data_IF_533728067170
#
_entry.id   IF_533728067170
#
_cell.length_a   1.000
_cell.length_b   1.000
_cell.length_c   1.000
_cell.angle_alpha   90.00
_cell.angle_beta   90.00
_cell.angle_gamma   90.00
#
_symmetry.space_group_name_H-M   'P 1'
#
loop_
_entity.id
_entity.type
_entity.pdbx_description
1 polymer ?
#
# COMPACT_ATOMS: atom_id res chain seq x y z
N UNK A 1 7.11 -18.19 -2.47
CA UNK A 1 8.61 -17.22 -2.77
C UNK A 1 8.18 -16.23 -1.83
N UNK A 2 8.78 -16.12 -0.66
CA UNK A 2 8.85 -15.17 -0.06
C UNK A 2 9.36 -13.76 -0.31
N UNK A 3 8.82 -13.40 -1.51
CA UNK A 3 9.49 -11.56 -1.80
C UNK A 3 9.94 -10.87 -1.11
N UNK A 4 10.82 -10.98 -0.66
CA UNK A 4 11.64 -9.89 0.46
C UNK A 4 12.23 -8.83 -0.28
N UNK A 5 11.50 -7.53 -0.25
CA UNK A 5 11.41 -6.75 -0.51
C UNK A 5 12.99 -6.33 0.43
N UNK A 6 14.29 -5.91 0.00
CA UNK A 6 15.10 -5.65 0.39
C UNK A 6 15.40 -4.21 0.28
N UNK A 7 14.65 -3.67 1.58
CA UNK A 7 14.57 -1.93 2.00
C UNK A 7 16.00 -1.72 2.01
N UNK A 8 16.38 -0.74 1.17
CA UNK A 8 17.62 0.00 1.71
C UNK A 8 17.77 0.96 3.11
N UNK A 9 18.27 0.29 3.92
CA UNK A 9 18.53 0.86 5.28
C UNK A 9 19.95 1.85 5.38
N UNK A 10 20.00 3.27 5.37
CA UNK A 10 20.96 3.82 5.99
C UNK A 10 21.04 5.36 5.91
N UNK A 11 20.30 6.36 6.96
CA UNK A 11 21.06 7.70 6.77
C UNK A 11 20.08 8.45 6.40
N UNK A 12 18.82 9.02 6.12
CA UNK A 12 18.34 10.16 6.67
C UNK A 12 16.96 9.60 6.69
N UNK A 13 16.52 9.51 7.99
CA UNK A 13 15.20 10.15 8.87
C UNK A 13 14.80 11.37 8.37
N UNK A 14 14.05 11.27 7.63
CA UNK A 14 13.16 12.48 6.95
C UNK A 14 12.36 13.16 7.94
N UNK A 15 13.03 12.75 9.64
CA UNK A 15 13.12 13.74 10.47
C UNK A 15 12.74 15.35 10.45
N UNK A 16 12.46 16.08 9.00
CA UNK A 16 12.72 17.51 9.00
C UNK A 16 11.47 17.73 8.15
N UNK A 17 10.80 16.56 7.66
CA UNK A 17 9.81 17.17 6.57
C UNK A 17 8.56 16.22 6.31
N UNK A 18 7.43 16.92 5.38
CA UNK A 18 5.93 15.89 6.07
C UNK A 18 5.81 14.42 5.37
N UNK A 19 7.02 13.57 5.59
CA UNK A 19 6.66 12.60 4.22
C UNK A 19 6.74 11.54 5.63
N UNK A 20 6.75 10.26 5.38
CA UNK A 20 6.67 9.01 5.99
C UNK A 20 7.72 8.87 7.37
N UNK A 21 7.87 8.20 8.39
CA UNK A 21 8.76 7.91 9.27
C UNK A 21 8.91 6.64 8.53
N UNK A 22 10.73 6.25 8.78
CA UNK A 22 11.02 5.22 8.18
C UNK A 22 9.93 3.49 8.45
N UNK A 23 9.82 3.75 9.79
CA UNK A 23 9.03 2.49 9.87
C UNK A 23 7.39 2.74 9.79
N UNK A 24 6.75 3.84 9.50
CA UNK A 24 5.32 4.06 7.93
C UNK A 24 5.76 3.57 6.88
N UNK A 25 6.67 4.07 6.10
CA UNK A 25 7.43 3.64 5.43
C UNK A 25 7.30 2.22 4.96
N UNK A 26 8.24 1.62 5.56
CA UNK A 26 8.08 0.07 6.15
C UNK A 26 6.74 -1.18 5.65
N UNK A 27 5.87 -0.47 6.74
CA UNK A 27 4.40 -0.65 6.76
C UNK A 27 3.72 -0.83 5.59
N UNK A 28 4.05 0.21 5.11
CA UNK A 28 3.41 0.85 3.43
C UNK A 28 3.62 0.14 2.55
N UNK A 29 4.79 -0.30 2.31
CA UNK A 29 5.87 -1.27 0.80
C UNK A 29 5.69 -2.16 1.46
N UNK A 30 4.97 -3.04 2.47
CA UNK A 30 4.54 -4.40 3.18
C UNK A 30 3.26 -4.84 2.88
N UNK A 31 1.99 -3.70 3.00
CA UNK A 31 0.84 -3.87 2.72
C UNK A 31 0.82 -3.57 1.34
N UNK A 32 1.66 -2.40 0.33
CA UNK A 32 1.14 -2.12 -0.92
C UNK A 32 1.90 -3.73 -1.86
N UNK A 33 3.23 -4.21 -1.11
CA UNK A 33 3.40 -5.61 -2.21
C UNK A 33 2.43 -6.53 -1.49
N UNK A 34 2.04 -6.67 -0.66
CA UNK A 34 0.56 -8.03 0.00
C UNK A 34 -0.48 -7.65 -1.36
N UNK A 35 -1.22 -6.35 -0.88
CA UNK A 35 -2.04 -6.10 -1.66
C UNK A 35 -1.76 -6.27 -3.61
N UNK A 36 -0.84 -5.71 -3.83
CA UNK A 36 -0.47 -6.10 -5.50
C UNK A 36 -0.54 -7.98 -5.23
N UNK A 37 0.33 -8.78 -4.93
CA UNK A 37 0.55 -10.02 -5.25
C UNK A 37 -1.36 -10.54 -4.60
N UNK A 38 -1.87 -10.33 -4.00
CA UNK A 38 -3.41 -10.30 -4.24
C UNK A 38 -4.26 -10.02 -5.02
N UNK A 39 -4.26 -8.93 -5.27
CA UNK A 39 -4.78 -8.52 -6.54
C UNK A 39 -4.78 -9.24 -7.74
N UNK A 40 -3.38 -9.27 -7.99
CA UNK A 40 -2.66 -10.43 -9.27
C UNK A 40 -3.21 -11.75 -9.03
N UNK A 41 -3.47 -12.37 -7.93
CA UNK A 41 -4.22 -13.84 -7.93
C UNK A 41 -5.28 -13.76 -8.33
N UNK A 42 -6.38 -12.44 -7.48
CA UNK A 42 -7.90 -12.37 -7.80
C UNK A 42 -8.29 -12.35 -9.00
N UNK A 43 -7.24 -11.48 -9.73
CA UNK A 43 -7.52 -11.41 -11.36
C UNK A 43 -7.44 -12.29 -12.20
N UNK A 44 -6.34 -13.25 -11.61
CA UNK A 44 -5.84 -14.76 -12.65
C UNK A 44 -7.20 -15.56 -12.06
N UNK A 45 -7.73 -15.68 -10.86
CA UNK A 45 -8.59 -16.18 -10.39
C UNK A 45 -9.77 -15.93 -11.01
N UNK A 46 -10.70 -14.82 -11.19
CA UNK A 46 -11.54 -14.07 -11.89
C UNK A 46 -11.54 -14.58 -13.36
N UNK A 47 -10.22 -14.55 -13.90
CA UNK A 47 -10.26 -14.76 -15.44
C UNK A 47 -11.56 -13.47 -16.15
N UNK A 48 -11.45 -12.26 -16.12
CA UNK A 48 -12.42 -11.64 -16.73
C UNK A 48 -13.56 -11.91 -16.42
N UNK A 49 -13.94 -12.60 -15.23
CA UNK A 49 -15.72 -12.72 -15.05
C UNK A 49 -16.18 -11.32 -13.99
N UNK A 50 -17.17 -11.51 -14.13
CA UNK A 50 -17.58 -10.43 -12.63
C UNK A 50 -17.49 -10.80 -11.93
N UNK A 51 -17.39 -9.85 -10.76
CA UNK A 51 -17.55 -10.14 -8.95
C UNK A 51 -18.88 -9.69 -8.82
N UNK A 52 -19.64 -10.52 -8.36
CA UNK A 52 -20.65 -10.88 -7.83
C UNK A 52 -21.16 -10.34 -6.75
N UNK A 53 -20.71 -10.96 -5.41
CA UNK A 53 -20.82 -10.24 -4.64
C UNK A 53 -19.77 -9.58 -3.16
N UNK A 54 -20.11 -8.79 -2.74
CA UNK A 54 -19.22 -8.40 -1.53
C UNK A 54 -18.84 -9.66 -0.32
N UNK A 55 -19.36 -10.29 -0.44
CA UNK A 55 -19.01 -11.77 0.57
C UNK A 55 -17.70 -12.35 0.29
N UNK A 56 -17.14 -12.42 -1.21
CA UNK A 56 -16.35 -13.36 -2.28
C UNK A 56 -15.01 -13.14 -1.12
N UNK A 57 -14.66 -12.24 -0.62
CA UNK A 57 -13.52 -11.90 0.49
C UNK A 57 -12.52 -11.17 -0.42
N UNK A 58 -12.54 -10.88 -1.21
CA UNK A 58 -11.11 -10.22 -2.31
C UNK A 58 -10.89 -8.83 -1.81
N UNK A 59 -9.92 -8.46 -1.96
CA UNK A 59 -9.65 -7.01 -1.91
C UNK A 59 -10.31 -6.04 -2.90
N UNK A 60 -10.29 -6.48 -3.79
CA UNK A 60 -11.48 -6.35 -5.13
C UNK A 60 -12.22 -5.40 -4.37
N UNK A 61 -12.98 -6.40 -3.56
CA UNK A 61 -14.29 -5.82 -2.84
C UNK A 61 -14.50 -4.12 -2.36
N UNK A 62 -13.30 -3.70 -2.24
CA UNK A 62 -13.15 -3.15 -1.33
C UNK A 62 -12.95 -1.60 -2.26
N UNK A 63 -13.06 -2.11 -3.66
CA UNK A 63 -13.35 -0.60 -4.35
C UNK A 63 -14.99 -0.72 -4.68
N UNK A 64 -15.20 0.83 -5.14
CA UNK A 64 -16.94 0.68 -5.62
C UNK A 64 -17.25 -0.01 -6.58
N UNK A 65 -18.31 -0.54 -6.51
CA UNK A 65 -19.13 -1.59 -7.00
C UNK A 65 -19.15 -1.23 -8.59
N UNK A 66 -19.56 -0.20 -9.22
CA UNK A 66 -19.08 0.37 -10.71
C UNK A 66 -17.81 -0.24 -11.46
N UNK A 67 -17.07 -0.63 -10.45
CA UNK A 67 -15.46 -1.80 -11.11
C UNK A 67 -15.53 -3.08 -11.21
N UNK A 68 -16.50 -3.45 -10.54
CA UNK A 68 -16.72 -4.84 -10.33
C UNK A 68 -17.03 -5.78 -11.49
N UNK A 69 -16.91 -4.88 -12.87
CA UNK A 69 -17.56 -5.46 -13.76
C UNK A 69 -16.09 -5.45 -15.17
N UNK A 70 -15.56 -4.74 -14.32
CA UNK A 70 -13.84 -4.77 -15.27
C UNK A 70 -13.09 -5.65 -15.37
N UNK A 71 -12.26 -5.56 -16.89
CA UNK A 71 -11.44 -6.70 -17.11
C UNK A 71 -10.22 -7.31 -16.22
N UNK A 72 -9.77 -8.08 -16.44
CA UNK A 72 -8.36 -8.48 -16.08
C UNK A 72 -7.22 -7.85 -16.34
N UNK A 73 -7.30 -6.92 -17.47
CA UNK A 73 -6.27 -6.03 -17.67
C UNK A 73 -6.31 -4.78 -16.80
N UNK A 74 -7.62 -4.40 -16.59
CA UNK A 74 -7.91 -3.25 -15.36
C UNK A 74 -7.51 -3.98 -14.27
N UNK A 75 -7.99 -4.88 -13.59
CA UNK A 75 -7.40 -5.21 -12.45
C UNK A 75 -5.56 -5.29 -11.84
N UNK A 76 -4.98 -5.98 -13.53
CA UNK A 76 -3.68 -5.86 -13.29
C UNK A 76 -3.00 -4.38 -13.22
N UNK A 77 -3.68 -3.26 -14.08
CA UNK A 77 -3.51 -1.94 -13.93
C UNK A 77 -3.71 -1.10 -11.97
N UNK A 78 -5.02 -2.11 -11.45
CA UNK A 78 -4.27 -1.59 -9.85
C UNK A 78 -3.56 -2.26 -9.18
N UNK A 79 -3.44 -3.85 -9.55
CA UNK A 79 -2.29 -4.32 -8.89
C UNK A 79 -0.96 -3.72 -8.86
N UNK A 80 -0.84 -3.53 -10.50
CA UNK A 80 0.80 -2.35 -10.58
C UNK A 80 0.92 -0.96 -9.62
N UNK A 81 -0.51 -0.38 -9.89
CA UNK A 81 -0.09 0.64 -8.56
C UNK A 81 0.00 0.82 -7.09
N UNK A 82 -0.21 -0.60 -6.78
CA UNK A 82 0.19 -1.16 -5.55
C UNK A 82 2.14 -1.15 -5.28
N UNK A 83 2.29 -2.24 -6.55
CA UNK A 83 3.70 -2.18 -7.02
C UNK A 83 4.53 -1.21 -7.27
N UNK A 84 4.12 -0.06 -7.68
CA UNK A 84 4.62 1.06 -7.96
C UNK A 84 5.03 2.16 -7.07
N UNK A 85 4.14 2.18 -5.66
CA UNK A 85 3.84 2.71 -4.63
C UNK A 85 5.06 1.91 -3.45
N UNK A 86 4.75 0.76 -3.64
CA UNK A 86 6.46 0.16 -2.97
C UNK A 86 7.82 -0.33 -3.54
N UNK A 87 7.53 0.07 -4.75
CA UNK A 87 9.19 0.65 -5.56
C UNK A 87 9.27 2.12 -5.36
N UNK A 88 8.51 3.12 -5.04
CA UNK A 88 8.58 4.19 -4.59
C UNK A 88 9.51 4.24 -2.96
N UNK A 89 8.50 3.52 -2.43
CA UNK A 89 9.16 3.41 -1.26
C UNK A 89 10.61 2.54 -0.74
N UNK A 90 10.89 1.74 -1.87
CA UNK A 90 12.39 0.34 -1.83
C UNK A 90 13.56 1.70 -2.34
N UNK A 91 13.14 2.71 -3.06
CA UNK A 91 14.03 3.38 -3.93
C UNK A 91 14.31 4.75 -2.92
N UNK A 92 13.65 4.47 -1.21
CA UNK A 92 13.79 5.61 -0.13
C UNK A 92 13.06 7.43 -0.46
N UNK A 93 11.98 6.88 -1.40
CA UNK A 93 11.18 7.98 -1.55
C UNK A 93 10.10 7.58 -0.77
N UNK A 94 9.12 8.79 -0.56
CA UNK A 94 8.08 8.69 -0.23
C UNK A 94 6.82 8.47 -1.24
N UNK A 95 5.76 7.37 -1.16
CA UNK A 95 5.34 7.18 -2.50
C UNK A 95 4.65 8.60 -3.02
N UNK A 96 4.58 9.09 -4.24
CA UNK A 96 4.19 10.05 -5.11
C UNK A 96 2.98 9.76 -6.18
N UNK A 97 1.79 9.69 -5.87
CA UNK A 97 0.85 9.47 -7.10
C UNK A 97 0.85 10.15 -8.00
N UNK A 98 1.35 9.20 -9.57
CA UNK A 98 1.52 10.14 -10.55
C UNK A 98 -0.33 9.68 -11.54
N UNK A 99 -0.62 8.80 -10.86
CA UNK A 99 -1.99 8.77 -11.40
C UNK A 99 -3.37 8.42 -10.90
N UNK A 100 -4.82 8.32 -10.92
CA UNK A 100 -5.41 8.23 -10.29
C UNK A 100 -5.78 6.80 -9.51
N UNK A 101 -5.22 5.64 -10.21
CA UNK A 101 -5.67 4.48 -9.62
C UNK A 101 -4.33 4.06 -9.01
N UNK A 102 -3.05 4.81 -8.34
CA UNK A 102 -1.97 5.09 -7.15
C UNK A 102 -3.15 5.63 -6.38
N UNK A 103 -3.46 6.95 -6.40
CA UNK A 103 -4.24 7.79 -5.78
C UNK A 103 -4.96 7.05 -4.62
N UNK A 104 -5.70 5.91 -5.35
CA UNK A 104 -6.99 5.08 -4.68
C UNK A 104 -5.97 3.84 -3.89
N UNK A 105 -5.00 3.43 -4.71
CA UNK A 105 -3.95 2.47 -4.27
C UNK A 105 -3.55 3.22 -2.75
N UNK A 106 -2.86 4.25 -2.56
CA UNK A 106 -2.03 4.65 -1.64
C UNK A 106 -3.19 5.03 -0.38
N UNK A 107 -4.61 5.44 -0.46
CA UNK A 107 -5.26 5.51 0.33
C UNK A 107 -5.96 4.26 0.82
N UNK A 108 -5.84 2.94 0.28
CA UNK A 108 -6.07 1.56 0.55
C UNK A 108 -5.19 1.15 1.38
N UNK A 109 -4.25 1.17 1.17
CA UNK A 109 -2.61 1.35 1.59
C UNK A 109 -2.52 1.65 3.09
N UNK A 110 -2.57 2.67 3.01
CA UNK A 110 -2.51 3.57 4.65
C UNK A 110 -3.71 3.27 5.70
N UNK A 111 -4.98 3.39 4.95
CA UNK A 111 -6.20 3.13 5.67
C UNK A 111 -5.29 1.19 6.29
N UNK A 112 -5.12 0.72 5.54
CA UNK A 112 -5.09 -0.88 5.97
C UNK A 112 -3.51 -1.10 6.86
N UNK A 113 -2.14 -0.37 6.68
CA UNK A 113 -1.21 0.13 7.05
C UNK A 113 -1.50 0.65 8.67
N UNK A 114 -2.34 1.35 8.58
CA UNK A 114 -2.81 1.79 10.26
C UNK A 114 -3.51 0.84 11.34
N UNK A 115 -4.97 0.14 10.15
CA UNK A 115 -5.61 -0.88 10.62
C UNK A 115 -4.63 -1.76 11.37
N UNK A 116 -3.86 -2.47 10.95
CA UNK A 116 -2.43 -3.70 11.41
C UNK A 116 -1.36 -3.18 12.10
N UNK A 117 -1.42 -1.89 11.64
CA UNK A 117 -0.41 -1.60 12.93
C UNK A 117 -1.46 -1.18 14.69
N UNK A 118 -2.15 -0.90 14.74
CA UNK A 118 -3.04 -0.91 15.79
C UNK A 118 -3.66 -2.25 16.31
N UNK A 119 -3.55 -3.10 15.85
CA UNK A 119 -3.53 -4.42 15.56
C UNK A 119 -2.35 -5.13 16.15
N UNK A 120 -1.20 -4.41 16.22
CA UNK A 120 0.47 -5.21 16.21
C UNK A 120 0.69 -6.11 15.06
N UNK A 121 0.21 -6.45 14.13
CA UNK A 121 0.62 -7.41 13.20
C UNK A 121 1.67 -7.04 12.61
N UNK A 122 2.14 -5.76 12.61
CA UNK A 122 3.31 -5.63 11.72
C UNK A 122 4.69 -4.88 12.79
N UNK A 123 4.67 -5.04 14.12
CA UNK A 123 5.62 -4.83 15.12
C UNK A 123 6.87 -5.82 15.03
N UNK A 124 6.87 -6.95 14.27
CA UNK A 124 7.79 -7.98 14.05
C UNK A 124 8.70 -7.28 12.75
N UNK A 125 7.98 -6.69 12.14
CA UNK A 125 7.90 -6.13 10.08
C UNK A 125 9.07 -4.93 10.72
N UNK A 126 8.67 -4.04 11.57
CA UNK A 126 9.50 -2.58 11.91
C UNK A 126 10.45 -3.12 12.81
N UNK A 127 10.25 -3.96 13.62
CA UNK A 127 11.15 -4.39 14.96
C UNK A 127 13.09 -3.90 14.90
N UNK A 128 13.50 -3.75 13.47
CA UNK A 128 14.47 -3.28 13.31
C UNK A 128 15.33 -2.03 13.25
N UNK A 129 13.76 -0.97 13.07
CA UNK A 129 14.12 0.25 12.73
C UNK A 129 13.84 1.25 14.15
N UNK A 130 14.59 2.19 14.12
CA UNK A 130 14.40 3.25 15.35
C UNK A 130 12.61 3.94 15.33
N UNK A 131 12.28 3.82 16.26
CA UNK A 131 11.27 4.51 16.58
C UNK A 131 10.58 5.78 16.88
N UNK A 132 9.84 6.39 15.81
CA UNK A 132 9.70 7.63 16.06
C UNK A 132 8.29 7.84 16.84
N UNK A 133 8.30 8.93 16.92
CA UNK A 133 7.13 9.81 18.03
C UNK A 133 5.59 9.78 16.81
N UNK A 134 5.94 9.71 15.83
CA UNK A 134 4.81 9.91 14.68
C UNK A 134 4.48 8.63 13.79
N UNK A 135 5.17 7.65 14.39
CA UNK A 135 4.38 6.02 13.77
C UNK A 135 3.31 5.86 14.61
N UNK A 136 2.71 6.21 14.74
CA UNK A 136 1.17 5.97 15.29
C UNK A 136 0.46 6.60 14.18
N UNK A 137 0.68 7.84 13.54
CA UNK A 137 -0.18 8.48 12.35
C UNK A 137 0.38 8.52 11.23
N UNK A 138 -0.50 7.30 11.26
CA UNK A 138 -0.39 7.06 9.61
C UNK A 138 -1.63 8.38 8.85
N UNK A 139 -2.73 7.91 9.35
CA UNK A 139 -3.45 9.26 8.50
C UNK A 139 -3.35 10.10 8.49
N UNK A 140 -2.30 10.99 9.87
CA UNK A 140 -1.67 12.31 9.34
C UNK A 140 -0.50 12.68 7.52
N UNK A 141 -0.35 11.09 7.29
CA UNK A 141 0.53 10.91 6.27
C UNK A 141 0.00 11.13 4.76
N UNK A 142 -1.11 10.48 5.03
CA UNK A 142 -2.34 10.33 3.84
C UNK A 142 -2.20 11.96 3.44
N UNK A 143 -2.65 12.64 4.54
CA UNK A 143 -3.05 14.57 4.25
C UNK A 143 -1.91 15.19 3.65
N UNK A 144 -0.73 14.81 3.93
CA UNK A 144 0.57 15.17 3.61
C UNK A 144 0.80 15.30 2.08
N UNK A 145 1.20 13.46 2.06
CA UNK A 145 1.48 13.09 0.38
C UNK A 145 0.25 13.29 -0.67
N UNK A 146 -1.06 13.62 -0.38
CA UNK A 146 -2.04 13.92 -1.23
C UNK A 146 -1.91 14.71 -1.43
N UNK A 147 -1.46 16.29 -0.95
CA UNK A 147 -1.76 17.64 -1.04
C UNK A 147 -0.31 18.22 -1.24
N UNK A 148 0.69 17.68 -1.99
CA UNK A 148 2.07 18.18 -2.79
C UNK A 148 1.57 18.55 -3.97
N UNK A 149 1.73 19.71 -4.21
CA UNK A 149 0.96 20.33 -5.61
C UNK A 149 2.35 19.74 -6.34
#
# INVERSE_FOLDING_TARGET
MRNVILFPLAGSGNDLDPGLTSRQARMVAVIATTFAATVYGDADALAGRAIESAEQGSLLVTLPAVTWDQDTGWWRRMARAFDDLAADIATGRDPEPTCPAEVVALHLVLAAAAEHAAAGDLDMVVADLPVHRRDGDLERADGCIVRRP
#
